data_IF_882592439034
#
_entry.id   IF_882592439034
#
_cell.length_a   1.000
_cell.length_b   1.000
_cell.length_c   1.000
_cell.angle_alpha   90.00
_cell.angle_beta   90.00
_cell.angle_gamma   90.00
#
_symmetry.space_group_name_H-M   'P 1'
#
loop_
_entity.id
_entity.type
_entity.pdbx_description
1 polymer ?
#
# COMPACT_ATOMS: atom_id res chain seq x y z
N UNK A 1 -8.48 -7.08 18.82
CA UNK A 1 -7.58 -6.84 18.27
C UNK A 1 -6.22 -7.64 18.20
N UNK A 2 -6.25 -7.66 17.05
CA UNK A 2 -5.25 -8.97 16.08
C UNK A 2 -3.67 -8.29 16.45
N UNK A 3 -2.90 -9.38 16.37
CA UNK A 3 -1.12 -9.50 16.29
C UNK A 3 -0.68 -8.52 15.70
N UNK A 4 -1.56 -7.85 14.68
CA UNK A 4 -0.79 -6.82 13.24
C UNK A 4 -1.08 -5.55 14.06
N UNK A 5 -2.63 -5.64 14.22
CA UNK A 5 -2.71 -4.06 14.51
C UNK A 5 -2.20 -3.87 15.70
N UNK A 6 -1.74 -4.50 16.77
CA UNK A 6 -1.03 -4.07 18.36
C UNK A 6 0.62 -4.02 17.86
N UNK A 7 1.29 -4.64 16.62
CA UNK A 7 2.10 -4.58 15.74
C UNK A 7 2.47 -2.84 15.46
N UNK A 8 1.06 -2.51 15.06
CA UNK A 8 1.83 -1.39 14.27
C UNK A 8 1.38 0.19 14.98
N UNK A 9 0.43 -0.13 16.39
CA UNK A 9 0.32 0.75 17.10
C UNK A 9 1.35 0.76 18.08
N UNK A 10 1.93 0.28 18.58
CA UNK A 10 3.23 -0.17 19.02
C UNK A 10 4.47 0.61 17.98
N UNK A 11 4.58 0.78 16.73
CA UNK A 11 5.13 1.04 15.46
C UNK A 11 4.66 3.04 15.52
N UNK A 12 3.59 2.80 15.37
CA UNK A 12 2.96 4.26 15.46
C UNK A 12 3.57 4.98 16.75
N UNK A 13 3.54 4.78 17.93
CA UNK A 13 4.16 5.45 19.26
C UNK A 13 5.28 5.47 19.20
N UNK A 14 6.35 4.53 18.91
CA UNK A 14 7.93 4.48 18.86
C UNK A 14 8.40 5.24 17.58
N UNK A 15 8.42 6.18 16.84
CA UNK A 15 8.45 6.88 15.64
C UNK A 15 8.93 5.82 14.71
N UNK A 16 8.52 4.67 14.39
CA UNK A 16 8.47 3.61 13.78
C UNK A 16 8.21 4.16 12.16
N UNK A 17 6.72 4.44 12.37
CA UNK A 17 6.45 5.03 11.30
C UNK A 17 6.68 5.77 10.34
N UNK A 18 7.66 6.87 11.45
CA UNK A 18 8.48 7.98 10.81
C UNK A 18 9.60 7.19 9.73
N UNK A 19 10.42 6.34 10.50
CA UNK A 19 11.23 5.54 9.82
C UNK A 19 10.77 4.65 8.58
N UNK A 20 9.94 3.91 8.82
CA UNK A 20 9.05 3.36 7.70
C UNK A 20 8.85 4.58 6.44
N UNK A 21 8.21 5.79 6.40
CA UNK A 21 7.91 6.69 5.37
C UNK A 21 9.72 6.82 4.68
N UNK A 22 10.37 6.87 5.41
CA UNK A 22 11.73 7.33 5.03
C UNK A 22 12.51 6.55 4.15
N UNK A 23 12.43 5.29 4.60
CA UNK A 23 12.93 3.97 4.55
C UNK A 23 11.91 3.93 2.57
N UNK A 24 10.50 3.43 2.79
CA UNK A 24 10.39 3.52 1.57
C UNK A 24 10.02 5.17 0.91
N UNK A 25 10.32 5.97 1.08
CA UNK A 25 10.12 7.22 0.55
C UNK A 25 10.25 7.16 -1.06
N UNK A 26 11.96 7.06 -0.83
CA UNK A 26 12.96 7.01 -2.09
C UNK A 26 11.82 6.26 -3.04
N UNK A 27 11.55 5.04 -2.99
CA UNK A 27 11.13 4.16 -4.08
C UNK A 27 9.96 4.41 -4.63
N UNK A 28 8.73 5.04 -3.62
CA UNK A 28 7.20 5.32 -3.35
C UNK A 28 7.35 6.66 -4.67
N UNK A 29 8.21 7.64 -4.12
CA UNK A 29 8.22 8.38 -4.88
C UNK A 29 8.91 8.44 -6.64
N UNK A 30 9.79 7.70 -6.89
CA UNK A 30 9.85 7.74 -7.95
C UNK A 30 9.22 6.68 -8.52
N UNK A 31 8.75 5.62 -7.92
CA UNK A 31 7.12 5.40 -8.66
C UNK A 31 5.89 6.19 -8.90
N UNK A 32 5.27 6.79 -7.84
CA UNK A 32 4.58 7.96 -8.09
C UNK A 32 4.27 9.70 -8.82
N UNK A 33 5.91 9.32 -8.72
CA UNK A 33 5.99 11.06 -9.65
C UNK A 33 6.36 10.65 -11.61
N UNK A 34 5.95 8.90 -11.42
CA UNK A 34 6.15 8.59 -13.03
C UNK A 34 4.87 8.63 -13.33
N UNK A 35 3.63 8.66 -12.89
CA UNK A 35 2.22 7.92 -12.81
C UNK A 35 1.49 9.34 -13.23
N UNK A 36 1.04 8.75 -14.66
CA UNK A 36 0.03 9.85 -15.66
C UNK A 36 -1.20 9.65 -15.06
N UNK A 37 -1.56 10.07 -13.91
CA UNK A 37 -2.93 10.57 -13.20
C UNK A 37 -3.87 11.87 -14.08
N UNK A 38 -4.85 10.73 -14.24
CA UNK A 38 -6.54 11.80 -15.37
C UNK A 38 -6.83 13.07 -14.21
N UNK A 39 -6.89 13.61 -14.64
CA UNK A 39 -7.74 14.96 -14.02
C UNK A 39 -9.02 14.32 -13.21
N UNK A 40 -9.63 14.92 -11.80
CA UNK A 40 -10.11 14.67 -11.33
C UNK A 40 -10.50 13.18 -10.59
N UNK A 41 -9.21 12.51 -10.24
CA UNK A 41 -8.99 11.85 -9.95
C UNK A 41 -9.31 11.28 -8.31
N UNK A 42 -10.00 10.34 -7.95
CA UNK A 42 -10.29 9.73 -6.21
C UNK A 42 -8.96 8.76 -5.94
N UNK A 43 -8.19 8.63 -5.20
CA UNK A 43 -7.48 7.95 -4.40
C UNK A 43 -8.01 7.70 -3.20
N UNK A 44 -7.45 5.98 -2.93
CA UNK A 44 -7.16 5.28 -1.73
C UNK A 44 -6.00 4.37 -1.89
N UNK A 45 -5.56 4.78 -0.49
CA UNK A 45 -4.22 4.07 0.27
C UNK A 45 -4.47 3.06 1.25
N UNK A 46 -4.28 1.74 0.75
CA UNK A 46 -4.49 0.72 1.71
C UNK A 46 -3.59 0.70 2.80
N UNK A 47 -3.54 0.44 3.78
CA UNK A 47 -2.55 0.23 4.98
C UNK A 47 -1.50 1.99 4.98
N UNK A 48 -2.51 2.86 5.42
CA UNK A 48 -1.87 3.90 4.93
C UNK A 48 -0.66 4.35 6.01
N UNK A 49 -0.65 3.59 6.69
CA UNK A 49 0.33 4.02 7.93
C UNK A 49 -0.02 5.91 8.67
N UNK A 50 0.97 6.46 8.74
CA UNK A 50 0.69 7.72 8.96
C UNK A 50 0.32 8.43 8.34
N UNK A 51 -0.08 8.03 6.76
CA UNK A 51 -0.51 9.01 5.94
C UNK A 51 0.17 9.99 4.81
N UNK A 52 1.36 9.45 5.14
CA UNK A 52 2.20 10.36 4.30
C UNK A 52 2.24 10.52 2.54
N UNK A 53 1.19 9.04 1.97
CA UNK A 53 1.29 8.94 0.99
C UNK A 53 0.00 9.65 -0.02
N UNK A 54 -1.14 9.55 0.66
CA UNK A 54 -2.40 10.05 1.08
C UNK A 54 -2.26 12.02 1.07
N UNK A 55 -1.04 12.41 2.27
CA UNK A 55 -1.02 13.91 1.87
C UNK A 55 -0.24 14.40 1.14
N UNK A 56 0.39 13.55 0.24
CA UNK A 56 1.41 13.68 -1.10
C UNK A 56 0.26 13.84 -2.17
N UNK A 57 -0.67 13.19 -2.22
CA UNK A 57 -1.66 12.55 -3.78
C UNK A 57 -2.57 13.98 -3.30
N UNK A 58 -3.21 14.22 -2.29
CA UNK A 58 -3.89 14.92 -2.16
C UNK A 58 -3.33 16.88 -2.55
N UNK A 59 -2.24 16.78 -2.50
CA UNK A 59 -1.54 18.21 -2.60
C UNK A 59 -1.68 17.93 -4.71
N UNK A 60 -2.24 17.31 -5.16
CA UNK A 60 -2.07 17.18 -6.29
C UNK A 60 -3.29 17.95 -6.80
N UNK A 61 -3.00 19.05 -7.81
CA UNK A 61 -4.33 19.52 -8.43
C UNK A 61 -5.39 19.01 -8.86
N UNK A 62 -5.14 17.57 -9.77
CA UNK A 62 -6.05 17.12 -10.03
C UNK A 62 -6.97 15.68 -9.32
N UNK A 63 -6.16 15.91 -7.78
CA UNK A 63 -6.75 15.12 -6.54
C UNK A 63 -8.00 15.61 -6.74
N UNK A 64 -9.42 14.77 -6.16
CA UNK A 64 -10.47 15.36 -5.80
C UNK A 64 -11.05 15.14 -4.72
N UNK A 65 -10.42 13.61 -4.52
CA UNK A 65 -10.52 13.19 -2.65
C UNK A 65 -9.35 12.10 -2.72
N UNK A 66 -8.66 11.81 -1.36
CA UNK A 66 -7.50 11.58 -1.02
C UNK A 66 -8.11 10.70 0.27
N UNK A 67 -8.51 9.16 0.14
CA UNK A 67 -8.71 8.15 1.62
C UNK A 67 -7.27 7.39 1.95
N UNK A 68 -7.48 7.47 3.26
CA UNK A 68 -6.51 6.63 3.70
C UNK A 68 -7.27 5.67 5.01
N UNK A 69 -7.02 4.18 4.76
CA UNK A 69 -7.61 3.42 5.77
C UNK A 69 -6.01 2.40 6.47
N UNK A 70 -6.39 2.38 7.93
CA UNK A 70 -5.43 1.09 8.13
C UNK A 70 -6.42 0.65 9.50
N UNK A 71 -5.76 -0.37 9.63
CA UNK A 71 -6.58 -1.24 10.84
C UNK A 71 -5.93 -0.76 11.85
N UNK A 72 -5.01 -0.24 12.35
CA UNK A 72 -4.13 0.62 13.40
C UNK A 72 -4.80 2.02 13.75
N UNK A 73 -5.39 2.36 15.68
CA UNK A 73 -6.01 3.21 15.38
C UNK A 73 -4.71 4.24 15.74
N UNK A 74 -3.50 3.82 16.05
CA UNK A 74 -2.41 5.04 16.10
C UNK A 74 -2.03 5.32 15.07
N UNK A 75 -1.91 4.79 13.97
CA UNK A 75 -1.26 4.98 12.86
C UNK A 75 -2.53 6.25 12.24
N UNK A 76 -3.86 5.61 12.31
CA UNK A 76 -4.77 6.92 11.60
C UNK A 76 -4.40 8.14 12.89
N UNK A 77 -4.48 7.88 14.01
CA UNK A 77 -4.75 9.13 14.99
C UNK A 77 -3.04 10.03 14.45
N UNK A 78 -2.18 9.69 13.71
CA UNK A 78 -1.04 10.15 13.51
C UNK A 78 -1.19 10.57 12.13
N UNK A 79 -2.15 10.16 11.12
CA UNK A 79 -2.18 10.52 9.88
C UNK A 79 -2.93 11.72 10.04
N UNK A 80 -4.25 11.35 10.93
CA UNK A 80 -5.11 12.75 11.26
C UNK A 80 -4.53 14.21 11.81
N UNK A 81 -4.16 13.56 12.47
CA UNK A 81 -3.00 14.87 13.09
C UNK A 81 -1.74 15.91 12.44
N UNK A 82 -1.78 14.92 10.89
CA UNK A 82 -0.66 16.00 9.80
C UNK A 82 -1.53 16.13 8.65
N UNK A 83 -2.73 16.38 8.74
CA UNK A 83 -3.87 16.44 7.19
C UNK A 83 -3.47 18.55 7.02
N UNK A 84 -3.30 18.02 5.31
CA UNK A 84 -2.72 19.11 5.04
C UNK A 84 -3.70 19.89 3.85
N UNK A 85 -4.44 19.34 3.37
CA UNK A 85 -6.10 19.25 2.43
C UNK A 85 -7.32 18.83 3.21
N UNK A 86 -8.48 19.24 2.46
CA UNK A 86 -9.31 19.06 2.94
C UNK A 86 -9.81 17.85 2.06
N UNK A 87 -8.85 17.42 1.15
CA UNK A 87 -9.13 16.41 -0.21
C UNK A 87 -9.18 15.13 0.90
N UNK A 88 -8.61 15.05 2.36
CA UNK A 88 -7.80 13.91 2.77
C UNK A 88 -8.97 13.00 3.65
N UNK A 89 -9.51 12.05 3.95
CA UNK A 89 -9.96 11.58 4.65
C UNK A 89 -9.23 10.08 5.28
N UNK A 90 -9.34 9.99 6.93
CA UNK A 90 -8.59 8.75 7.06
C UNK A 90 -9.20 7.92 8.21
N UNK A 91 -9.89 6.50 7.78
CA UNK A 91 -10.70 5.82 8.74
C UNK A 91 -9.62 4.25 9.16
N UNK A 92 -10.14 4.21 10.53
CA UNK A 92 -9.54 2.71 11.28
C UNK A 92 -10.98 1.68 11.01
N UNK A 93 -9.95 0.89 10.01
CA UNK A 93 -11.11 -0.07 9.44
C UNK A 93 -9.83 -1.41 8.40
N UNK A 94 -10.00 -2.71 8.73
CA UNK A 94 -9.44 -3.74 7.55
C UNK A 94 -10.31 -3.18 5.74
N UNK A 95 -9.94 -3.64 5.46
CA UNK A 95 -9.66 -3.79 3.82
C UNK A 95 -11.30 -4.09 3.69
N UNK A 96 -11.40 -5.73 3.77
CA UNK A 96 -12.29 -6.66 3.73
C UNK A 96 -13.58 -6.19 4.06
N UNK A 97 -13.43 -5.91 5.64
CA UNK A 97 -14.78 -5.45 6.32
C UNK A 97 -14.93 -3.67 6.26
N UNK A 98 -14.65 -2.99 5.04
CA UNK A 98 -14.61 -1.89 4.77
C UNK A 98 -15.91 -2.23 4.10
N UNK A 99 -16.88 -1.24 4.71
CA UNK A 99 -18.28 -0.91 4.26
C UNK A 99 -18.56 0.44 3.47
N UNK A 100 -18.04 0.59 2.12
CA UNK A 100 -18.22 1.68 1.75
C UNK A 100 -18.47 1.62 0.19
N UNK A 101 -19.52 2.74 -0.55
CA UNK A 101 -19.76 2.40 -1.94
C UNK A 101 -19.15 3.27 -2.91
N UNK A 102 -18.05 4.34 -1.72
CA UNK A 102 -17.22 4.71 -3.07
C UNK A 102 -16.23 4.04 -3.71
N UNK A 103 -15.99 4.75 -5.24
CA UNK A 103 -15.40 3.73 -6.07
C UNK A 103 -13.93 4.88 -6.07
N UNK A 104 -12.70 4.78 -6.78
CA UNK A 104 -12.28 5.01 -7.18
C UNK A 104 -11.08 4.98 -8.06
N UNK A 105 -10.25 5.96 -8.77
CA UNK A 105 -9.85 6.00 -10.09
C UNK A 105 -7.70 5.49 -10.03
N UNK A 106 -7.85 5.40 -8.94
CA UNK A 106 -6.21 5.13 -8.41
C UNK A 106 -6.25 4.19 -6.76
N UNK A 107 -6.28 2.59 -6.45
CA UNK A 107 -5.95 2.55 -5.50
C UNK A 107 -4.19 1.94 -5.47
N UNK A 108 -3.87 2.27 -4.08
CA UNK A 108 -2.30 1.95 -3.88
C UNK A 108 -2.43 1.03 -2.10
N UNK A 109 -0.97 0.51 -2.53
CA UNK A 109 -0.70 0.06 -1.29
C UNK A 109 0.56 -0.32 -1.40
N UNK A 110 1.34 -0.20 0.03
CA UNK A 110 2.89 -0.18 0.14
C UNK A 110 2.89 -0.68 1.46
N UNK A 111 3.93 -2.26 1.75
CA UNK A 111 3.92 -2.88 2.02
C UNK A 111 2.67 -3.00 3.51
N UNK A 112 1.55 -3.43 2.77
CA UNK A 112 0.78 -3.77 3.60
C UNK A 112 -0.70 -4.91 2.80
N UNK A 113 -0.77 -5.32 1.92
CA UNK A 113 -1.41 -6.14 1.16
C UNK A 113 -1.62 -7.41 1.89
N UNK A 114 -0.11 -7.88 1.85
CA UNK A 114 0.30 -9.48 2.75
C UNK A 114 -0.04 -9.48 3.83
N UNK A 115 -0.90 -8.47 4.56
CA UNK A 115 -1.15 -9.00 5.88
C UNK A 115 -2.32 -9.52 5.99
N UNK A 116 -2.95 -9.16 4.62
CA UNK A 116 -4.55 -9.84 4.83
C UNK A 116 -4.22 -11.46 4.26
N UNK A 117 -5.08 -12.25 4.82
CA UNK A 117 -4.29 -13.83 4.89
C UNK A 117 -6.37 -14.08 5.15
N UNK A 118 -6.17 -14.94 3.75
CA UNK A 118 -5.71 -14.92 2.25
C UNK A 118 -5.98 -13.93 1.51
N UNK A 119 -4.68 -13.68 0.87
CA UNK A 119 -4.68 -12.19 0.05
C UNK A 119 -5.80 -12.06 -0.97
N UNK A 120 -6.33 -13.31 -1.57
CA UNK A 120 -7.19 -13.13 -2.48
C UNK A 120 -8.50 -12.33 -2.18
N UNK A 121 -9.35 -12.29 -0.92
CA UNK A 121 -10.42 -11.64 -0.99
C UNK A 121 -9.64 -10.45 -0.39
N UNK A 122 -8.88 -9.90 0.05
CA UNK A 122 -8.37 -7.94 -0.56
C UNK A 122 -8.03 -7.69 -2.15
N UNK A 123 -7.41 -9.05 -3.00
CA UNK A 123 -7.70 -8.28 -4.56
C UNK A 123 -9.02 -7.95 -4.70
N UNK A 124 -9.92 -9.05 -4.56
CA UNK A 124 -11.50 -9.03 -4.79
C UNK A 124 -12.11 -7.66 -4.77
N UNK A 125 -11.90 -6.93 -3.28
CA UNK A 125 -12.80 -6.37 -2.70
C UNK A 125 -11.50 -4.47 -3.16
N UNK A 126 -10.68 -4.81 -3.85
CA UNK A 126 -9.89 -3.54 -4.42
C UNK A 126 -10.38 -3.83 -5.95
N UNK A 127 -10.70 -5.10 -6.54
CA UNK A 127 -11.34 -4.72 -7.68
C UNK A 127 -12.38 -4.41 -8.10
N UNK A 128 -13.25 -4.79 -7.01
CA UNK A 128 -14.99 -4.41 -6.43
C UNK A 128 -14.60 -2.77 -6.27
N UNK A 129 -13.69 -2.78 -5.78
CA UNK A 129 -13.73 -0.45 -5.08
C UNK A 129 -12.99 0.14 -6.41
N UNK A 130 -12.13 -0.17 -7.46
CA UNK A 130 -12.18 0.21 -8.45
C UNK A 130 -13.39 0.69 -9.62
N UNK A 131 -13.14 1.85 -10.23
CA UNK A 131 -14.02 2.30 -11.41
C UNK A 131 -13.46 1.44 -12.51
N UNK A 132 -13.96 1.61 -13.88
CA UNK A 132 -13.65 0.86 -15.22
C UNK A 132 -12.41 1.62 -15.69
N UNK A 133 -11.52 1.06 -15.97
CA UNK A 133 -10.16 1.76 -16.38
C UNK A 133 -9.53 2.36 -14.82
N UNK A 134 -9.52 2.10 -13.86
CA UNK A 134 -9.18 2.15 -12.74
C UNK A 134 -8.36 1.49 -12.78
N UNK A 135 -6.89 1.78 -11.88
CA UNK A 135 -5.40 1.17 -11.80
C UNK A 135 -5.37 0.89 -10.44
N UNK A 136 -4.70 -0.68 -9.62
CA UNK A 136 -4.08 -1.00 -8.80
C UNK A 136 -2.94 -0.73 -8.77
N UNK A 137 -1.81 -0.31 -7.57
CA UNK A 137 -0.32 -0.13 -7.49
C UNK A 137 -0.08 -1.41 -5.87
N UNK A 138 0.32 -2.22 -6.33
CA UNK A 138 0.62 -2.96 -4.77
C UNK A 138 2.36 -2.70 -5.12
N UNK A 139 2.82 -2.10 -4.01
CA UNK A 139 4.08 -2.02 -3.91
C UNK A 139 4.67 -3.58 -2.37
N UNK A 140 5.55 -4.00 -2.89
CA UNK A 140 6.22 -4.90 -1.63
C UNK A 140 7.75 -4.86 -1.38
N UNK A 141 8.42 -4.92 -0.51
CA UNK A 141 9.54 -5.69 -0.45
C UNK A 141 9.33 -7.14 0.16
N UNK A 142 8.39 -7.28 0.76
CA UNK A 142 7.99 -9.27 1.33
C UNK A 142 7.83 -9.80 -0.12
N UNK A 143 8.90 -10.86 -0.95
CA UNK A 143 8.46 -11.52 -1.91
C UNK A 143 9.48 -12.46 -1.77
N UNK A 144 9.30 -13.43 -2.32
CA UNK A 144 10.11 -15.26 -2.14
C UNK A 144 10.79 -14.82 -2.69
N UNK A 145 11.08 -14.50 -3.82
CA UNK A 145 12.31 -13.83 -4.91
C UNK A 145 13.24 -12.88 -3.92
N UNK A 146 12.82 -11.96 -2.90
CA UNK A 146 13.68 -11.23 -2.37
C UNK A 146 14.07 -12.28 -1.06
N UNK A 147 15.29 -13.38 -1.29
CA UNK A 147 15.43 -13.79 -0.16
C UNK A 147 15.98 -13.14 1.21
N UNK A 148 16.37 -12.05 1.33
CA UNK A 148 16.93 -11.50 2.45
C UNK A 148 15.45 -11.05 3.33
N UNK A 149 14.53 -11.07 2.91
CA UNK A 149 13.25 -10.42 3.52
C UNK A 149 12.33 -11.44 3.62
N UNK A 150 11.96 -12.28 3.28
CA UNK A 150 11.55 -13.70 3.65
C UNK A 150 11.54 -14.63 5.15
N UNK A 151 12.34 -13.93 6.57
CA UNK A 151 12.52 -13.54 7.40
C UNK A 151 11.66 -13.23 8.32
N UNK A 152 11.06 -12.08 8.12
CA UNK A 152 9.95 -11.02 8.49
C UNK A 152 8.95 -11.69 8.75
N UNK A 153 8.05 -12.56 8.61
CA UNK A 153 7.22 -13.11 8.75
C UNK A 153 8.10 -13.95 10.17
N UNK A 154 8.95 -14.48 10.43
CA UNK A 154 8.86 -15.00 11.69
C UNK A 154 9.31 -13.97 12.53
N UNK A 155 10.27 -12.99 12.08
CA UNK A 155 11.01 -12.05 13.10
C UNK A 155 9.72 -11.07 13.72
N UNK A 156 8.73 -10.85 13.02
CA UNK A 156 7.81 -10.24 13.65
C UNK A 156 6.70 -11.19 14.13
N UNK A 157 6.88 -11.91 14.12
CA UNK A 157 5.44 -13.02 14.67
C UNK A 157 3.97 -12.69 14.15
N UNK A 158 3.68 -11.91 13.04
CA UNK A 158 2.39 -11.59 12.84
C UNK A 158 2.10 -12.32 11.24
N UNK A 159 0.71 -12.90 10.90
CA UNK A 159 0.66 -13.83 9.88
C UNK A 159 1.04 -12.89 8.38
N UNK A 160 1.26 -13.14 7.75
CA UNK A 160 2.21 -12.65 6.57
C UNK A 160 1.95 -13.77 5.01
N UNK A 161 1.12 -12.99 4.24
CA UNK A 161 1.15 -14.49 3.39
C UNK A 161 2.79 -13.74 1.89
N UNK A 162 3.23 -14.54 1.66
CA UNK A 162 4.75 -15.05 1.03
C UNK A 162 4.47 -15.64 0.09
N UNK A 163 4.52 -14.57 -1.13
CA UNK A 163 4.32 -15.07 -2.38
C UNK A 163 5.49 -14.63 -3.36
N UNK A 164 6.02 -15.14 -4.46
CA UNK A 164 6.87 -14.68 -5.32
C UNK A 164 6.07 -13.98 -6.67
N UNK A 165 7.20 -13.30 -6.99
CA UNK A 165 6.79 -12.46 -8.35
C UNK A 165 6.04 -12.86 -8.77
N UNK A 166 5.86 -13.99 -9.72
CA UNK A 166 5.01 -15.18 -10.79
C UNK A 166 3.70 -14.88 -9.74
N UNK A 167 3.70 -15.93 -8.73
CA UNK A 167 2.45 -15.83 -7.53
C UNK A 167 1.43 -14.45 -7.56
N UNK A 168 2.73 -13.43 -7.46
CA UNK A 168 1.49 -12.10 -7.06
C UNK A 168 1.11 -11.88 -8.61
N UNK A 169 1.64 -11.75 -9.65
CA UNK A 169 1.34 -11.32 -10.84
C UNK A 169 -0.27 -12.27 -11.38
N UNK A 170 -0.31 -13.77 -10.60
CA UNK A 170 -1.01 -14.39 -11.31
C UNK A 170 -2.07 -14.37 -10.23
N UNK A 171 -1.99 -13.88 -8.87
CA UNK A 171 -3.37 -13.76 -8.17
C UNK A 171 -4.02 -12.28 -8.72
N UNK A 172 -3.48 -11.72 -9.22
CA UNK A 172 -4.09 -9.88 -9.71
C UNK A 172 -4.50 -10.80 -11.39
N UNK A 173 -4.07 -11.09 -12.19
CA UNK A 173 -5.01 -11.75 -13.07
C UNK A 173 -5.79 -12.72 -12.76
N UNK A 174 -5.85 -13.52 -12.06
CA UNK A 174 -7.01 -14.42 -11.68
C UNK A 174 -8.48 -13.70 -11.30
N UNK A 175 -8.42 -12.62 -10.33
CA UNK A 175 -8.88 -11.33 -9.93
C UNK A 175 -9.86 -10.50 -11.58
N UNK A 176 -9.14 -10.84 -11.88
CA UNK A 176 -9.04 -9.86 -13.32
C UNK A 176 -8.61 -8.58 -13.90
N UNK A 177 -7.86 -8.53 -13.33
CA UNK A 177 -6.91 -7.08 -14.26
C UNK A 177 -5.97 -7.74 -15.17
N UNK A 178 -5.75 -6.44 -15.77
CA UNK A 178 -4.97 -6.63 -16.51
C UNK A 178 -3.49 -5.82 -15.89
N UNK A 179 -2.34 -7.09 -15.66
CA UNK A 179 -1.27 -7.38 -15.22
C UNK A 179 0.18 -7.07 -15.41
N UNK A 180 1.05 -5.99 -14.81
CA UNK A 180 2.56 -6.05 -15.15
C UNK A 180 3.09 -5.68 -13.92
N UNK A 181 3.90 -6.04 -13.63
CA UNK A 181 5.30 -6.09 -12.49
C UNK A 181 6.51 -5.12 -13.13
N UNK A 182 7.03 -4.73 -11.92
CA UNK A 182 8.83 -4.09 -12.08
C UNK A 182 9.36 -3.85 -10.50
N UNK A 183 10.26 -3.91 -10.69
CA UNK A 183 11.46 -3.48 -10.03
C UNK A 183 11.67 -1.80 -9.88
N UNK A 184 11.88 -1.21 -8.25
CA UNK A 184 12.38 -0.03 -8.11
C UNK A 184 13.50 -0.35 -7.31
N UNK A 185 14.86 -0.12 -7.61
CA UNK A 185 16.02 -0.10 -6.87
C UNK A 185 15.89 1.07 -6.22
N UNK A 186 16.73 1.11 -4.67
CA UNK A 186 16.99 2.63 -3.91
C UNK A 186 19.23 2.14 -3.96
N UNK A 187 19.46 2.92 -4.70
CA UNK A 187 20.67 2.31 -4.71
C UNK A 187 21.90 2.56 -3.45
N UNK A 188 21.05 3.67 -2.98
CA UNK A 188 21.57 4.74 -1.89
C UNK A 188 20.92 4.32 -0.31
N UNK A 189 19.75 3.17 -0.60
CA UNK A 189 19.18 2.28 0.62
C UNK A 189 20.06 2.38 1.68
N UNK A 190 19.94 2.23 3.12
CA UNK A 190 20.51 1.85 3.50
C UNK A 190 20.09 -0.23 4.08
N UNK A 191 19.07 -0.20 3.74
CA UNK A 191 18.71 -1.74 3.51
C UNK A 191 19.20 -2.14 2.30
N UNK A 192 20.33 -3.38 2.59
CA UNK A 192 20.25 -4.27 1.39
C UNK A 192 19.75 -4.81 0.53
N UNK A 193 18.19 -5.35 0.90
CA UNK A 193 17.43 -5.80 -0.38
C UNK A 193 16.85 -4.54 -1.00
N UNK A 194 16.46 -2.89 -0.80
CA UNK A 194 16.42 -2.40 -1.46
C UNK A 194 17.30 -2.00 -2.60
N UNK A 195 18.73 -2.23 -2.28
CA UNK A 195 19.40 -2.12 -2.93
C UNK A 195 19.44 -3.19 -4.23
N UNK A 196 19.51 -4.31 -4.33
CA UNK A 196 19.64 -5.30 -4.77
C UNK A 196 18.59 -5.88 -5.47
N UNK A 197 17.32 -6.01 -4.68
CA UNK A 197 16.53 -6.81 -4.78
C UNK A 197 15.23 -5.69 -5.44
N UNK A 198 15.21 -4.37 -4.84
CA UNK A 198 14.17 -3.47 -4.87
C UNK A 198 12.87 -3.59 -4.55
N UNK A 199 11.74 -3.11 -3.84
CA UNK A 199 10.85 -2.70 -4.01
C UNK A 199 10.17 -3.20 -5.68
N UNK A 200 8.71 -4.52 -5.52
CA UNK A 200 8.55 -5.12 -6.50
C UNK A 200 6.71 -4.21 -6.55
N UNK A 201 6.89 -3.70 -7.07
CA UNK A 201 5.60 -3.44 -7.71
C UNK A 201 4.32 -3.98 -8.60
N UNK A 202 3.53 -4.69 -8.48
CA UNK A 202 2.45 -5.38 -8.70
C UNK A 202 1.44 -4.25 -9.58
N UNK A 203 1.11 -4.34 -10.76
CA UNK A 203 -0.13 -3.06 -11.12
C UNK A 203 -0.52 -3.89 -11.63
N UNK A 204 -2.23 -3.65 -11.34
CA UNK A 204 -3.52 -4.41 -11.83
C UNK A 204 -4.47 -2.92 -12.66
N UNK A 205 -4.66 -3.00 -13.59
CA UNK A 205 -5.79 -2.09 -14.28
C UNK A 205 -6.73 -2.96 -14.54
N UNK A 206 -8.03 -2.47 -14.33
CA UNK A 206 -9.52 -2.79 -14.43
C UNK A 206 -9.99 -2.83 -16.12
N UNK A 207 -10.49 -3.96 -16.73
CA UNK A 207 -11.02 -3.45 -18.00
C UNK A 207 -12.12 -2.68 -17.70
#
# INVERSE_FOLDING_TARGET
MDKTSKLFDVWANTGRSEDMEKGHGTTVNQFLDKLSLKENFRFLDIGCGNGWVVRKISQKNSCTKAIGIDKSKMMIKNAKSKILSEKESYFVTELESWNTTEKFDVIFSMESLYYSVPMEFALEKVFKLLKKNGVFYCGTDFYSDNTLTTRWRKDMNVPMDLRSEKEWKMMFKTTGFNTHSKHVTDSKNKSKWKREFGTLFVIGSKP
#
